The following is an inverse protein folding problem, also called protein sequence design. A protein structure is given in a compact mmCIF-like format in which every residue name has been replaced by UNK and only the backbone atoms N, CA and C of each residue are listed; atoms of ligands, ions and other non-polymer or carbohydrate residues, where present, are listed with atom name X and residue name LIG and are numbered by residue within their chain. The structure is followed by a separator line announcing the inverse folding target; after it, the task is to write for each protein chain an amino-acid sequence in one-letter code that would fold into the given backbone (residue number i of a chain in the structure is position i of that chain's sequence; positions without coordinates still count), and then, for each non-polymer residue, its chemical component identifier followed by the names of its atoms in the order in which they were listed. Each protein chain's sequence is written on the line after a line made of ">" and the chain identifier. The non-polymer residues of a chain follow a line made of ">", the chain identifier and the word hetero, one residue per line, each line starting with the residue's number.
data_IF_029032864158
#
_entry.id   IF_029032864158
#
_cell.length_a   1.000
_cell.length_b   1.000
_cell.length_c   1.000
_cell.angle_alpha   90.00
_cell.angle_beta   90.00
_cell.angle_gamma   90.00
#
_symmetry.space_group_name_H-M   'P 1'
#
loop_
_entity.id
_entity.type
_entity.pdbx_description
1 polymer ?
#
# COMPACT_ATOMS: atom_id res chain seq x y z
N UNK A 1 -26.76 3.90 -5.53
CA UNK A 1 -26.91 2.30 -6.17
C UNK A 1 -25.47 1.93 -5.80
N UNK A 2 -25.00 0.49 -5.09
CA UNK A 2 -23.43 0.09 -4.29
C UNK A 2 -23.32 -0.76 -5.00
N UNK A 3 -22.47 -0.40 -6.44
CA UNK A 3 -22.36 -0.74 -7.54
C UNK A 3 -21.05 -1.65 -7.18
N UNK A 4 -19.88 -1.21 -6.28
CA UNK A 4 -18.71 -1.97 -6.10
C UNK A 4 -18.80 -3.03 -5.27
N UNK A 5 -19.57 -2.70 -3.87
CA UNK A 5 -19.70 -4.09 -2.85
C UNK A 5 -20.38 -4.80 -3.04
N UNK A 6 -21.81 -4.73 -3.81
CA UNK A 6 -22.95 -5.76 -3.76
C UNK A 6 -21.95 -6.84 -4.71
N UNK A 7 -21.40 -5.99 -5.77
CA UNK A 7 -20.60 -7.30 -7.13
C UNK A 7 -19.94 -8.81 -6.46
N UNK A 8 -18.97 -7.66 -5.35
CA UNK A 8 -17.98 -8.32 -4.80
C UNK A 8 -18.08 -9.15 -3.57
N UNK A 9 -19.55 -9.20 -2.78
CA UNK A 9 -20.09 -9.39 -1.62
C UNK A 9 -19.82 -10.74 -0.94
N UNK A 10 -19.99 -11.72 -1.91
CA UNK A 10 -19.43 -13.05 -1.79
C UNK A 10 -18.00 -13.14 -1.58
N UNK A 11 -17.57 -12.50 -2.46
CA UNK A 11 -16.18 -12.73 -2.45
C UNK A 11 -15.34 -12.11 -1.14
N UNK A 12 -15.93 -10.69 -0.83
CA UNK A 12 -15.04 -10.32 0.37
C UNK A 12 -15.77 -10.97 1.72
N UNK A 13 -16.92 -11.49 1.56
CA UNK A 13 -17.71 -12.33 2.99
C UNK A 13 -16.51 -13.75 3.06
N UNK A 14 -15.38 -14.31 2.06
CA UNK A 14 -15.35 -15.29 2.03
C UNK A 14 -13.67 -14.94 2.15
N UNK A 15 -13.14 -14.27 1.85
CA UNK A 15 -11.39 -13.91 1.73
C UNK A 15 -11.01 -12.82 1.99
N UNK A 16 -9.72 -12.51 2.96
CA UNK A 16 -9.74 -11.32 3.31
C UNK A 16 -9.39 -10.04 2.20
N UNK A 17 -9.62 -9.00 1.82
CA UNK A 17 -9.37 -8.04 0.95
C UNK A 17 -8.68 -6.56 1.71
N UNK A 18 -7.31 -6.54 1.83
CA UNK A 18 -6.71 -5.65 2.52
C UNK A 18 -5.89 -4.93 1.48
N UNK A 19 -6.74 -3.70 0.88
CA UNK A 19 -6.07 -2.63 0.28
C UNK A 19 -5.14 -1.70 0.06
N UNK A 20 -4.25 -1.05 -0.56
CA UNK A 20 -3.38 0.30 -0.89
C UNK A 20 -4.93 1.12 -1.02
N UNK A 21 -4.68 2.50 -0.55
CA UNK A 21 -5.51 3.42 -1.06
C UNK A 21 -4.61 4.07 -2.55
N UNK A 22 -5.20 4.25 -3.72
CA UNK A 22 -5.18 5.48 -4.67
C UNK A 22 -5.15 6.37 -5.15
N UNK A 23 -5.17 7.14 -6.02
CA UNK A 23 -5.17 8.91 -6.83
C UNK A 23 -6.68 8.93 -6.35
N UNK A 24 -7.76 7.77 -6.95
CA UNK A 24 -8.99 7.71 -7.26
C UNK A 24 -9.83 7.82 -5.80
N UNK A 25 -9.22 6.77 -4.52
CA UNK A 25 -9.43 7.21 -3.02
C UNK A 25 -9.73 8.80 -2.58
N UNK A 26 -8.61 9.50 -3.05
CA UNK A 26 -8.16 10.94 -2.96
C UNK A 26 -8.69 11.73 -3.41
N UNK A 27 -9.85 11.73 -4.49
CA UNK A 27 -10.76 11.91 -5.34
C UNK A 27 -12.13 12.80 -4.38
N UNK A 28 -12.52 11.82 -3.03
CA UNK A 28 -13.33 12.10 -2.26
C UNK A 28 -13.06 12.58 -0.95
N UNK A 29 -12.77 13.48 -0.23
CA UNK A 29 -12.85 13.72 1.39
C UNK A 29 -11.33 13.25 2.04
N UNK A 30 -9.81 13.22 0.82
CA UNK A 30 -9.07 12.78 1.09
C UNK A 30 -8.87 11.18 1.52
N UNK A 31 -9.62 10.34 0.74
CA UNK A 31 -9.56 9.18 1.41
C UNK A 31 -10.73 8.71 2.30
N UNK A 32 -11.40 9.64 2.57
CA UNK A 32 -12.52 9.43 3.60
C UNK A 32 -13.08 8.39 3.64
N UNK A 33 -13.97 7.46 2.26
CA UNK A 33 -14.97 6.65 2.18
C UNK A 33 -13.78 5.28 2.16
N UNK A 34 -12.55 5.49 1.73
CA UNK A 34 -11.75 4.02 2.01
C UNK A 34 -11.74 4.23 3.61
N UNK A 35 -11.08 5.12 4.13
CA UNK A 35 -11.01 4.74 5.64
C UNK A 35 -12.73 4.81 6.60
N UNK A 36 -13.44 4.49 5.97
CA UNK A 36 -14.75 4.55 6.36
C UNK A 36 -15.15 3.17 6.10
N UNK A 37 -15.24 2.33 4.76
CA UNK A 37 -15.17 1.47 4.35
C UNK A 37 -14.37 -0.02 5.01
N UNK A 38 -12.70 0.03 5.15
CA UNK A 38 -12.24 -0.94 5.15
C UNK A 38 -11.78 -0.91 6.33
N UNK A 39 -11.99 -1.98 7.31
CA UNK A 39 -11.25 -2.01 8.47
C UNK A 39 -10.11 -2.87 8.58
N UNK A 40 -8.72 -1.63 8.73
CA UNK A 40 -7.07 -2.04 8.76
C UNK A 40 -6.54 -2.18 9.27
N UNK A 41 -5.33 -2.58 9.69
CA UNK A 41 -4.60 -2.46 10.67
C UNK A 41 -3.78 -1.15 10.76
N UNK A 42 -4.15 -0.80 12.02
CA UNK A 42 -3.88 0.85 12.79
C UNK A 42 -2.54 0.99 12.77
N UNK A 43 -1.32 0.02 12.55
CA UNK A 43 0.25 0.44 13.19
C UNK A 43 0.72 1.39 12.40
N UNK A 44 0.40 2.08 11.72
CA UNK A 44 0.73 2.86 10.85
C UNK A 44 1.68 4.15 11.58
N UNK A 45 1.63 4.34 12.85
CA UNK A 45 1.45 5.45 13.79
C UNK A 45 0.63 6.33 14.11
N UNK A 46 0.37 7.76 14.44
CA UNK A 46 -0.56 8.45 14.43
C UNK A 46 -1.26 8.73 13.00
N UNK A 47 -0.12 9.14 12.26
CA UNK A 47 -0.36 10.07 11.09
C UNK A 47 -1.28 8.64 9.89
N UNK A 48 -0.56 7.28 10.18
CA UNK A 48 -1.06 6.56 9.35
C UNK A 48 -2.68 6.31 8.93
N UNK A 49 -3.26 6.64 10.35
CA UNK A 49 -4.94 5.94 10.10
C UNK A 49 -5.07 5.22 8.76
N UNK A 50 -4.97 4.05 9.10
CA UNK A 50 -5.32 2.81 7.67
C UNK A 50 -4.47 2.76 6.08
N UNK A 51 -4.22 4.27 5.91
CA UNK A 51 -3.64 4.88 4.79
C UNK A 51 -2.22 3.77 4.55
N UNK A 52 -1.32 3.84 5.26
CA UNK A 52 -0.10 2.51 5.06
C UNK A 52 -0.12 1.61 6.55
N UNK A 53 0.65 0.78 6.73
CA UNK A 53 0.28 -0.51 7.69
C UNK A 53 0.71 -1.37 7.11
N UNK A 54 1.03 -2.77 8.28
CA UNK A 54 2.25 -4.18 7.99
C UNK A 54 0.60 -5.32 8.50
N UNK A 55 1.21 -5.97 8.18
CA UNK A 55 0.87 -7.04 8.99
C UNK A 55 1.42 -8.51 8.28
N UNK A 56 1.21 -9.52 9.07
CA UNK A 56 1.80 -10.88 8.50
C UNK A 56 0.84 -11.62 8.12
N UNK A 57 1.23 -12.80 7.05
CA UNK A 57 0.30 -13.75 7.03
C UNK A 57 1.26 -15.01 6.34
N UNK A 58 0.81 -15.91 7.46
CA UNK A 58 1.77 -16.81 7.33
C UNK A 58 3.40 -16.66 6.72
N UNK A 59 3.96 -17.08 6.04
CA UNK A 59 6.19 -16.75 5.91
C UNK A 59 6.00 -15.24 5.26
N UNK A 60 5.10 -14.42 5.11
CA UNK A 60 4.93 -13.05 4.91
C UNK A 60 4.86 -11.78 5.81
N UNK A 61 5.73 -11.07 5.58
CA UNK A 61 5.11 -9.76 6.36
C UNK A 61 5.31 -8.69 4.86
N UNK A 62 3.88 -8.10 4.88
CA UNK A 62 3.66 -7.27 3.92
C UNK A 62 3.25 -5.96 4.61
N UNK A 63 3.42 -5.21 3.78
CA UNK A 63 3.28 -3.64 3.53
C UNK A 63 2.46 -2.95 2.30
N UNK A 64 1.49 -2.26 3.23
CA UNK A 64 0.60 -1.23 2.75
C UNK A 64 1.50 0.26 3.14
N UNK A 65 1.47 0.55 1.63
CA UNK A 65 2.35 2.22 1.35
C UNK A 65 1.14 2.95 0.61
N UNK A 66 1.03 4.26 1.01
CA UNK A 66 -0.01 5.22 0.57
C UNK A 66 1.05 6.63 -0.27
N UNK A 67 0.79 5.95 -1.24
CA UNK A 67 1.43 7.03 -2.67
C UNK A 67 0.81 8.88 -2.73
N UNK A 68 -0.15 8.59 -2.27
CA UNK A 68 -0.68 9.68 -2.68
C UNK A 68 -0.32 10.80 -1.44
N UNK A 69 0.16 10.43 -0.32
CA UNK A 69 0.48 11.50 1.08
C UNK A 69 1.96 11.22 0.95
N UNK A 70 2.82 12.56 0.68
CA UNK A 70 4.09 12.45 1.54
C UNK A 70 4.13 13.00 2.59
N UNK A 71 4.69 12.06 3.41
CA UNK A 71 5.16 12.12 4.76
C UNK A 71 5.94 11.75 5.47
N UNK A 72 7.05 12.66 5.77
CA UNK A 72 8.25 11.79 6.75
C UNK A 72 8.29 10.73 7.40
N UNK A 73 6.45 10.68 7.60
CA UNK A 73 6.18 9.88 9.34
C UNK A 73 6.19 8.45 8.82
N UNK A 74 5.66 8.27 7.43
CA UNK A 74 5.53 7.30 7.09
C UNK A 74 7.08 6.57 6.58
N UNK A 75 8.18 7.38 5.86
CA UNK A 75 9.15 6.58 6.08
C UNK A 75 9.76 6.53 7.08
N UNK A 76 10.01 7.44 8.54
CA UNK A 76 10.24 6.90 9.41
C UNK A 76 9.39 5.40 9.97
N UNK A 77 8.33 5.49 10.25
CA UNK A 77 7.87 4.32 9.93
C UNK A 77 8.02 3.45 9.58
N UNK A 78 7.98 3.22 7.89
CA UNK A 78 8.74 2.00 7.27
C UNK A 78 9.89 1.76 7.67
N UNK A 79 10.88 2.26 7.63
CA UNK A 79 11.98 1.90 8.58
C UNK A 79 12.18 0.90 9.74
N UNK A 80 11.12 1.31 10.63
CA UNK A 80 11.32 0.85 12.07
C UNK A 80 10.28 -0.46 11.36
N UNK A 81 9.14 -0.11 11.15
CA UNK A 81 8.46 -1.63 10.59
C UNK A 81 9.16 -2.69 9.78
N UNK A 82 10.14 -2.73 8.96
CA UNK A 82 10.72 -3.10 8.15
C UNK A 82 12.30 -3.52 9.24
N UNK A 83 12.58 -3.10 9.97
CA UNK A 83 13.68 -3.25 11.03
C UNK A 83 13.13 -4.67 11.99
N UNK A 84 11.83 -4.54 12.25
CA UNK A 84 10.89 -5.44 13.04
C UNK A 84 10.17 -6.85 12.59
N UNK A 85 10.53 -6.43 11.05
CA UNK A 85 10.13 -7.76 10.24
C UNK A 85 10.95 -9.03 10.58
N UNK A 86 10.04 -10.07 11.19
CA UNK A 86 10.70 -11.48 11.35
C UNK A 86 10.64 -12.53 10.59
N UNK A 87 9.95 -12.01 9.49
CA UNK A 87 9.54 -12.94 8.30
C UNK A 87 10.21 -13.30 7.21
N UNK A 88 10.50 -14.70 6.58
CA UNK A 88 11.48 -14.63 5.07
C UNK A 88 11.35 -13.60 4.39
N UNK A 89 10.16 -13.32 4.07
CA UNK A 89 9.61 -12.21 3.02
C UNK A 89 9.10 -10.95 3.16
N UNK A 90 9.91 -9.91 2.72
CA UNK A 90 8.77 -8.65 3.20
C UNK A 90 8.30 -8.38 1.26
N UNK A 91 7.26 -8.29 1.46
CA UNK A 91 6.23 -7.75 0.12
C UNK A 91 5.74 -6.38 0.45
N UNK A 92 6.10 -5.48 -0.74
CA UNK A 92 5.34 -4.08 -0.18
C UNK A 92 4.41 -4.10 -1.52
N UNK A 93 3.50 -3.25 -1.23
CA UNK A 93 2.17 -3.05 -2.37
C UNK A 93 1.95 -1.35 -2.07
N UNK A 94 1.32 -0.90 -3.13
CA UNK A 94 1.24 0.76 -3.17
C UNK A 94 0.37 1.05 -4.53
N UNK A 95 0.27 1.94 -4.93
CA UNK A 95 -0.57 2.55 -5.75
C UNK A 95 0.32 2.74 -6.71
N UNK A 96 1.07 3.67 -7.01
CA UNK A 96 2.08 3.98 -7.59
C UNK A 96 3.42 3.79 -7.84
N UNK A 97 3.74 2.86 -9.00
CA UNK A 97 4.61 2.12 -9.11
C UNK A 97 5.78 3.23 -9.22
N UNK A 98 7.34 2.37 -8.76
CA UNK A 98 8.46 2.88 -8.84
C UNK A 98 9.30 2.95 -10.20
N UNK A 99 8.72 2.15 -11.00
CA UNK A 99 9.23 2.00 -12.22
C UNK A 99 7.76 1.40 -13.40
N UNK A 100 7.76 2.17 -14.62
CA UNK A 100 7.30 1.96 -15.64
C UNK A 100 7.16 2.43 -16.66
N UNK A 101 6.93 2.09 -17.72
CA UNK A 101 6.76 1.94 -18.77
C UNK A 101 5.30 2.51 -19.63
N UNK A 102 4.18 2.40 -18.96
CA UNK A 102 2.89 2.74 -19.33
C UNK A 102 2.49 3.88 -19.55
N UNK A 103 1.68 4.24 -19.93
CA UNK A 103 1.05 5.78 -20.24
C UNK A 103 1.00 6.75 -18.76
N UNK A 104 0.47 6.02 -17.79
CA UNK A 104 0.40 7.05 -16.61
C UNK A 104 2.07 7.45 -16.04
N UNK A 105 2.97 6.64 -15.82
CA UNK A 105 4.17 6.66 -15.50
C UNK A 105 4.65 7.44 -14.53
N UNK A 106 6.04 7.68 -14.50
CA UNK A 106 6.69 8.05 -13.64
C UNK A 106 6.44 7.91 -11.89
N UNK A 107 7.18 7.60 -11.15
CA UNK A 107 7.70 7.49 -10.22
C UNK A 107 6.80 7.92 -8.83
N UNK A 108 5.86 8.96 -8.96
CA UNK A 108 5.78 9.90 -8.52
C UNK A 108 6.78 10.19 -7.12
N UNK A 109 7.87 9.91 -7.50
CA UNK A 109 9.10 10.15 -6.04
C UNK A 109 9.41 8.84 -5.51
N UNK A 110 8.86 7.94 -5.76
CA UNK A 110 8.20 6.55 -5.13
C UNK A 110 10.26 5.97 -4.74
N UNK A 111 10.82 6.16 -5.49
CA UNK A 111 12.27 5.60 -5.85
C UNK A 111 13.70 6.50 -4.92
N UNK A 112 13.23 7.32 -4.68
CA UNK A 112 13.56 8.76 -4.04
C UNK A 112 13.26 8.92 -2.54
N UNK A 113 12.20 8.03 -2.37
CA UNK A 113 12.01 8.06 -0.74
C UNK A 113 11.76 6.83 -0.35
N UNK A 114 11.61 5.58 -0.95
CA UNK A 114 11.67 4.33 0.06
C UNK A 114 13.06 3.37 -0.77
N UNK A 115 13.33 3.18 -1.64
CA UNK A 115 14.24 2.87 -2.39
C UNK A 115 15.34 2.33 -1.55
N UNK A 116 16.10 3.44 -1.08
CA UNK A 116 17.05 3.07 -0.14
C UNK A 116 16.71 1.68 1.01
N UNK A 117 15.28 2.04 1.85
CA UNK A 117 15.14 1.39 2.62
C UNK A 117 14.64 -0.01 2.03
N UNK A 118 13.76 -0.08 0.70
CA UNK A 118 13.15 -1.24 0.65
C UNK A 118 14.61 -2.18 0.19
N UNK A 119 15.94 -1.71 -0.26
CA UNK A 119 17.12 -2.19 -0.62
C UNK A 119 17.60 -2.66 1.00
N UNK A 120 17.73 -1.82 1.89
CA UNK A 120 18.93 -2.36 3.11
C UNK A 120 17.71 -3.58 3.99
N UNK A 121 16.76 -3.17 3.61
CA UNK A 121 15.84 -4.05 4.40
C UNK A 121 15.20 -5.88 3.77
N UNK A 122 16.00 -5.79 2.62
CA UNK A 122 15.88 -6.81 1.74
C UNK A 122 14.36 -6.88 0.99
N UNK A 123 13.37 -6.11 0.74
CA UNK A 123 12.31 -6.08 0.27
C UNK A 123 12.65 -7.09 -0.82
N UNK A 124 11.87 -7.72 -1.09
CA UNK A 124 12.28 -8.96 -2.52
C UNK A 124 10.70 -8.59 -3.59
N UNK A 125 9.67 -7.44 -3.12
CA UNK A 125 8.97 -7.67 -4.47
C UNK A 125 7.76 -6.17 -4.01
N UNK A 126 7.81 -5.80 -4.96
CA UNK A 126 7.00 -4.58 -4.63
C UNK A 126 5.92 -4.43 -6.07
N UNK A 127 4.32 -4.68 -5.65
CA UNK A 127 3.40 -4.73 -6.09
C UNK A 127 3.16 -3.64 -6.30
N UNK A 128 2.14 -3.09 -7.53
CA UNK A 128 1.67 -1.93 -7.59
C UNK A 128 0.78 -1.70 -8.94
N UNK A 129 0.00 -0.65 -8.69
CA UNK A 129 -1.06 -0.37 -9.73
C UNK A 129 -0.58 0.67 -10.49
N UNK A 130 -1.59 1.98 -10.44
CA UNK A 130 -1.96 3.35 -11.76
C UNK A 130 -1.43 2.84 -12.44
N UNK A 131 -1.22 2.48 -13.28
CA UNK A 131 -1.16 2.14 -14.69
C UNK A 131 -2.17 1.25 -15.48
N UNK A 132 -2.72 1.13 -16.17
CA UNK A 132 -3.83 0.39 -16.48
C UNK A 132 -3.09 -0.65 -17.32
N UNK A 133 -2.04 -2.07 -17.02
CA UNK A 133 -0.96 -2.72 -17.69
C UNK A 133 -0.45 -3.58 -16.72
N UNK A 134 0.08 -4.59 -17.39
CA UNK A 134 0.96 -5.70 -16.53
C UNK A 134 2.41 -5.27 -17.34
N UNK A 135 3.70 -5.08 -16.14
CA UNK A 135 4.83 -4.81 -16.58
C UNK A 135 5.68 -5.51 -15.43
N UNK A 136 7.12 -6.40 -15.70
CA UNK A 136 7.63 -7.03 -15.03
C UNK A 136 9.26 -7.06 -14.79
#
# INVERSE_FOLDING_TARGET
>A
EDYTFDVYADLFSSIPFVPASGNHDYGTANAGPYREVFALPENGGERGHERWFSFDWGPAHFVALDTEVNGSDQIAWLAEDLARADRPWNIVYAHRPPYSSGPHGGDGGFEARYGDILREHGVKLVLTGHDHHYER
#
